data_IF_812702699234
#
_entry.id   IF_812702699234
#
_cell.length_a   1.000
_cell.length_b   1.000
_cell.length_c   1.000
_cell.angle_alpha   90.00
_cell.angle_beta   90.00
_cell.angle_gamma   90.00
#
_symmetry.space_group_name_H-M   'P 1'
#
loop_
_entity.id
_entity.type
_entity.pdbx_description
1 polymer ?
#
# COMPACT_ATOMS: atom_id res chain seq x y z
N UNK A 1 4.50 22.81 12.36
CA UNK A 1 4.37 23.96 12.33
C UNK A 1 5.14 24.35 13.64
N UNK A 2 6.47 25.15 13.52
CA UNK A 2 7.02 25.40 14.97
C UNK A 2 6.62 26.98 15.40
N UNK A 3 5.15 27.73 14.85
CA UNK A 3 4.26 28.25 14.73
C UNK A 3 3.37 27.90 15.83
N UNK A 4 2.82 27.08 15.98
CA UNK A 4 1.70 25.94 16.84
C UNK A 4 2.26 25.24 18.17
N UNK A 5 3.15 24.84 18.25
CA UNK A 5 3.62 24.30 19.53
C UNK A 5 5.56 24.72 19.50
N UNK A 6 6.03 25.05 20.60
CA UNK A 6 7.25 25.07 20.75
C UNK A 6 8.07 23.68 20.63
N UNK A 7 7.43 22.34 20.89
CA UNK A 7 8.32 21.54 21.45
C UNK A 7 7.98 20.42 20.38
N UNK A 8 7.39 21.18 18.86
CA UNK A 8 7.18 19.90 17.96
C UNK A 8 7.89 19.93 16.77
N UNK A 9 9.12 20.84 16.91
CA UNK A 9 10.04 20.83 16.08
C UNK A 9 10.47 19.74 15.00
N UNK A 10 10.97 18.71 15.81
CA UNK A 10 10.96 16.91 14.82
C UNK A 10 9.55 16.70 14.12
N UNK A 11 8.65 17.15 14.43
CA UNK A 11 7.44 16.96 14.14
C UNK A 11 7.54 17.80 12.91
N UNK A 12 7.72 18.46 13.21
CA UNK A 12 7.60 19.93 11.69
C UNK A 12 8.84 19.70 10.49
N UNK A 13 9.92 19.20 11.14
CA UNK A 13 10.77 18.97 9.85
C UNK A 13 10.84 17.56 9.64
N UNK A 14 10.57 16.65 10.28
CA UNK A 14 10.00 15.14 9.56
C UNK A 14 9.00 15.43 8.54
N UNK A 15 7.77 16.01 8.76
CA UNK A 15 6.87 16.48 7.74
C UNK A 15 6.88 17.30 6.78
N UNK A 16 7.78 18.35 7.04
CA UNK A 16 8.29 19.00 5.91
C UNK A 16 9.14 18.72 4.93
N UNK A 17 10.34 17.77 5.46
CA UNK A 17 10.72 16.57 4.24
C UNK A 17 9.97 15.41 3.51
N UNK A 18 9.05 15.09 4.55
CA UNK A 18 8.16 14.35 3.81
C UNK A 18 7.42 14.70 2.56
N UNK A 19 6.74 16.25 3.02
CA UNK A 19 6.08 16.87 2.27
C UNK A 19 7.27 17.24 0.79
N UNK A 20 8.48 17.78 1.05
CA UNK A 20 8.97 17.87 -0.55
C UNK A 20 9.07 16.56 -1.18
N UNK A 21 9.19 15.49 -0.58
CA UNK A 21 9.39 13.69 -1.47
C UNK A 21 8.09 13.50 -2.05
N UNK A 22 6.90 13.97 -1.09
CA UNK A 22 5.51 13.54 -1.85
C UNK A 22 5.54 14.91 -2.70
N UNK A 23 6.04 16.31 -2.57
CA UNK A 23 5.69 16.80 -3.99
C UNK A 23 6.43 16.30 -4.89
N UNK A 24 7.64 15.74 -5.00
CA UNK A 24 8.46 14.99 -6.24
C UNK A 24 8.34 13.85 -6.62
N UNK A 25 6.86 13.05 -5.73
CA UNK A 25 6.52 12.07 -6.36
C UNK A 25 5.27 12.15 -7.08
N UNK A 26 4.67 13.21 -6.63
CA UNK A 26 3.31 13.67 -7.41
C UNK A 26 3.53 14.81 -8.78
N UNK A 27 4.40 15.50 -8.62
CA UNK A 27 5.12 15.83 -10.05
C UNK A 27 5.78 14.64 -11.33
N UNK A 28 6.54 14.01 -10.45
CA UNK A 28 6.77 12.90 -11.18
C UNK A 28 5.45 11.82 -12.13
N UNK A 29 4.20 11.72 -10.93
CA UNK A 29 3.03 11.13 -11.49
C UNK A 29 2.15 11.92 -12.54
N UNK A 30 2.44 13.82 -12.07
CA UNK A 30 1.67 14.70 -13.10
C UNK A 30 2.06 14.96 -14.46
N UNK A 31 3.76 14.13 -14.73
CA UNK A 31 4.73 14.33 -15.75
C UNK A 31 4.16 13.04 -16.74
N UNK A 32 4.39 11.83 -16.10
CA UNK A 32 4.13 10.38 -16.73
C UNK A 32 2.95 9.73 -16.99
N UNK A 33 1.99 10.23 -16.53
CA UNK A 33 0.49 9.59 -16.03
C UNK A 33 -0.55 9.56 -17.10
N UNK A 34 -1.44 8.84 -17.72
CA UNK A 34 -2.19 9.41 -18.31
C UNK A 34 -2.69 10.19 -18.33
N UNK A 35 -3.58 10.94 -19.09
CA UNK A 35 -4.78 12.14 -19.37
C UNK A 35 -5.78 11.95 -18.65
N UNK A 36 -6.43 10.65 -18.49
CA UNK A 36 -7.81 10.02 -18.12
C UNK A 36 -7.56 9.95 -16.19
N UNK A 37 -6.41 9.41 -15.98
CA UNK A 37 -5.98 9.04 -14.29
C UNK A 37 -5.56 10.49 -13.80
N UNK A 38 -4.50 10.84 -14.66
CA UNK A 38 -4.03 12.51 -14.23
C UNK A 38 -5.24 13.38 -13.96
N UNK A 39 -6.48 13.49 -14.84
CA UNK A 39 -7.34 14.23 -14.22
C UNK A 39 -7.94 13.99 -12.74
N UNK A 40 -8.38 13.11 -12.56
CA UNK A 40 -8.62 12.38 -11.40
C UNK A 40 -7.48 12.67 -10.37
N UNK A 41 -6.46 12.33 -10.29
CA UNK A 41 -5.42 12.95 -8.87
C UNK A 41 -5.59 14.15 -9.05
N UNK A 42 -5.41 15.17 -10.21
CA UNK A 42 -5.02 16.75 -10.11
C UNK A 42 -6.54 17.23 -9.15
N UNK A 43 -7.79 16.10 -9.77
CA UNK A 43 -8.95 16.37 -8.20
C UNK A 43 -8.92 16.45 -7.52
N UNK A 44 -8.39 15.55 -7.06
CA UNK A 44 -7.76 14.56 -5.90
C UNK A 44 -7.00 15.83 -5.06
N UNK A 45 -5.58 16.38 -5.53
CA UNK A 45 -4.66 16.61 -5.29
C UNK A 45 -5.31 18.39 -4.64
N UNK A 46 -6.49 19.05 -5.60
CA UNK A 46 -6.57 19.74 -5.51
C UNK A 46 -7.65 20.34 -4.38
N UNK A 47 -8.57 19.23 -4.03
CA UNK A 47 -9.22 19.15 -2.88
C UNK A 47 -8.05 19.19 -1.39
N UNK A 48 -7.35 18.51 -1.79
CA UNK A 48 -6.18 17.93 -0.52
C UNK A 48 -5.91 19.53 0.09
N UNK A 49 -5.38 19.92 -1.10
CA UNK A 49 -4.82 21.65 -0.97
C UNK A 49 -5.68 22.91 -0.25
N UNK A 50 -6.80 22.18 -1.52
CA UNK A 50 -7.90 23.20 -0.85
C UNK A 50 -8.24 23.46 0.68
N UNK A 51 -8.61 21.80 1.39
CA UNK A 51 -8.92 21.70 2.54
C UNK A 51 -7.78 22.50 3.80
N UNK A 52 -6.29 22.06 3.13
CA UNK A 52 -4.93 21.89 4.00
C UNK A 52 -5.41 23.26 3.97
N UNK A 53 -5.39 23.93 2.87
CA UNK A 53 -5.49 25.78 2.70
C UNK A 53 -6.74 26.44 4.10
N UNK A 54 -7.64 25.40 3.64
CA UNK A 54 -9.04 26.30 4.94
C UNK A 54 -8.05 25.95 6.02
N UNK A 55 -7.81 24.64 6.21
CA UNK A 55 -7.53 24.56 8.06
C UNK A 55 -6.46 25.56 8.63
N UNK A 56 -5.13 25.68 7.77
CA UNK A 56 -4.27 26.90 8.07
C UNK A 56 -4.95 28.20 7.96
N UNK A 57 -5.69 28.70 7.41
CA UNK A 57 -6.38 29.82 7.49
C UNK A 57 -7.03 30.34 8.37
N UNK A 58 -8.37 28.97 8.61
CA UNK A 58 -8.85 29.00 10.07
C UNK A 58 -7.82 29.27 11.50
N UNK A 59 -6.68 27.81 11.34
CA UNK A 59 -6.10 27.97 12.84
C UNK A 59 -4.93 29.86 12.94
N UNK A 60 -4.60 29.70 11.40
CA UNK A 60 -4.16 31.58 11.52
C UNK A 60 -4.39 32.71 11.77
N UNK A 61 -5.85 32.65 11.10
CA UNK A 61 -6.68 34.22 11.26
C UNK A 61 -7.64 34.54 12.50
N UNK A 62 -8.52 33.29 12.61
CA UNK A 62 -9.71 32.94 14.18
C UNK A 62 -9.08 32.54 15.02
N UNK A 63 -7.83 31.53 15.01
CA UNK A 63 -7.57 30.87 16.17
C UNK A 63 -6.22 31.54 16.72
N UNK A 64 -6.37 31.71 18.50
CA UNK A 64 -5.15 32.09 18.69
C UNK A 64 -4.62 31.40 20.21
N UNK A 65 -3.35 31.18 20.51
CA UNK A 65 -2.32 30.37 21.79
C UNK A 65 -3.33 28.65 21.77
N UNK A 66 -4.06 28.48 22.43
CA UNK A 66 -4.00 27.20 23.04
C UNK A 66 -5.55 26.45 22.33
N UNK A 67 -6.30 27.45 21.72
CA UNK A 67 -7.44 27.11 20.70
C UNK A 67 -6.98 26.89 19.55
N UNK A 68 -6.12 27.14 19.42
CA UNK A 68 -5.54 26.77 17.88
C UNK A 68 -4.54 25.30 17.84
N UNK A 69 -3.82 25.23 18.97
CA UNK A 69 -3.34 23.96 18.80
C UNK A 69 -3.93 23.00 18.75
N UNK A 70 -4.84 22.83 19.90
CA UNK A 70 -6.25 22.02 19.83
C UNK A 70 -6.79 21.68 18.90
N UNK A 71 -7.41 22.60 18.29
CA UNK A 71 -7.86 22.42 16.69
C UNK A 71 -7.14 21.51 15.67
N UNK A 72 -5.67 22.46 15.30
CA UNK A 72 -4.95 21.62 14.46
C UNK A 72 -4.26 20.40 15.05
N UNK A 73 -4.01 20.11 16.20
CA UNK A 73 -3.82 18.84 16.95
C UNK A 73 -5.48 17.83 16.49
N UNK A 74 -6.62 18.17 16.88
CA UNK A 74 -7.41 17.33 16.30
C UNK A 74 -7.71 17.46 14.95
N UNK A 75 -7.34 18.08 13.73
CA UNK A 75 -7.42 18.11 12.61
C UNK A 75 -6.24 16.87 12.17
N UNK A 76 -5.01 17.03 12.51
CA UNK A 76 -3.95 16.37 12.34
C UNK A 76 -4.26 14.96 12.39
N UNK A 77 -5.04 14.58 13.71
CA UNK A 77 -5.32 13.56 14.57
C UNK A 77 -6.04 12.44 12.99
N UNK A 78 -7.14 13.59 12.57
CA UNK A 78 -8.21 12.54 12.05
C UNK A 78 -7.47 12.27 10.66
N UNK A 79 -6.81 13.10 10.29
CA UNK A 79 -5.58 13.01 8.90
C UNK A 79 -5.41 11.73 9.27
N UNK A 80 -4.37 11.59 10.25
CA UNK A 80 -3.63 10.54 10.33
C UNK A 80 -4.57 8.85 10.64
N UNK A 81 -5.37 9.21 11.56
CA UNK A 81 -6.52 7.86 11.35
C UNK A 81 -7.31 7.70 9.27
N UNK A 82 -7.29 8.72 9.06
CA UNK A 82 -7.77 8.12 7.84
C UNK A 82 -6.93 8.08 6.31
N UNK A 83 -5.20 7.99 7.19
CA UNK A 83 -4.23 7.46 6.21
C UNK A 83 -4.28 6.39 6.27
N UNK A 84 -4.66 5.25 7.74
CA UNK A 84 -4.54 4.25 7.99
C UNK A 84 -5.62 3.31 7.42
N UNK A 85 -6.72 3.87 6.77
CA UNK A 85 -7.05 2.67 5.94
C UNK A 85 -5.97 2.73 4.40
N UNK A 86 -4.98 3.03 4.24
CA UNK A 86 -4.01 2.42 3.52
C UNK A 86 -3.35 0.88 3.86
N UNK A 87 -2.55 0.87 5.02
CA UNK A 87 -1.96 -0.05 5.44
C UNK A 87 -2.91 -1.57 6.04
N UNK A 88 -4.55 -0.86 6.32
CA UNK A 88 -5.63 -1.91 6.56
C UNK A 88 -6.18 -2.34 5.34
N UNK A 89 -5.90 -1.75 4.07
CA UNK A 89 -6.44 -2.24 2.46
C UNK A 89 -5.44 -3.37 2.30
N UNK A 90 -3.94 -2.86 2.75
CA UNK A 90 -2.71 -4.03 2.23
C UNK A 90 -3.13 -5.37 3.24
N UNK A 91 -3.21 -5.12 4.67
CA UNK A 91 -3.72 -6.30 5.42
C UNK A 91 -4.92 -7.00 4.75
N UNK A 92 -5.82 -6.40 4.59
CA UNK A 92 -7.18 -7.27 4.05
C UNK A 92 -6.74 -8.09 2.48
N UNK A 93 -5.71 -7.17 1.94
CA UNK A 93 -5.39 -8.12 0.45
C UNK A 93 -4.49 -9.10 0.62
N UNK A 94 -3.70 -9.36 2.09
CA UNK A 94 -2.62 -10.34 2.19
C UNK A 94 -3.51 -11.44 2.99
N UNK A 95 -4.66 -11.32 3.73
CA UNK A 95 -5.53 -12.28 4.06
C UNK A 95 -6.22 -12.81 3.11
N UNK A 96 -6.61 -11.88 2.01
CA UNK A 96 -7.61 -12.55 0.76
C UNK A 96 -6.48 -13.37 0.13
N UNK A 97 -5.46 -13.05 -0.53
CA UNK A 97 -4.31 -13.75 -1.27
C UNK A 97 -3.64 -14.97 -1.17
N UNK A 98 -3.98 -14.58 0.56
CA UNK A 98 -2.84 -15.58 1.49
C UNK A 98 -0.92 -15.00 1.41
N UNK A 99 -0.74 -14.00 0.75
CA UNK A 99 0.41 -13.96 -0.01
C UNK A 99 0.67 -12.59 0.75
N UNK A 100 2.22 -12.23 1.06
CA UNK A 100 2.96 -10.78 1.44
C UNK A 100 3.68 -10.31 -0.18
N UNK A 101 3.22 -10.46 -1.19
CA UNK A 101 3.92 -9.57 -2.00
C UNK A 101 3.85 -8.30 -2.11
N UNK A 102 2.82 -7.55 -1.80
CA UNK A 102 2.13 -6.31 -1.36
C UNK A 102 2.61 -6.03 -0.27
N UNK A 103 3.14 -6.26 0.72
CA UNK A 103 4.11 -6.24 1.84
C UNK A 103 5.15 -6.96 2.38
N UNK A 104 6.17 -6.17 2.13
CA UNK A 104 7.66 -6.62 2.27
C UNK A 104 8.01 -6.42 3.78
N UNK A 105 8.66 -7.25 4.14
CA UNK A 105 9.05 -7.24 5.94
C UNK A 105 10.04 -5.82 6.06
N UNK A 106 10.57 -5.83 5.37
CA UNK A 106 11.26 -4.10 6.37
C UNK A 106 10.28 -2.93 6.09
N UNK A 107 9.41 -3.17 4.98
CA UNK A 107 8.50 -2.18 4.81
C UNK A 107 7.24 -1.74 6.46
N UNK A 108 7.54 -3.13 6.86
CA UNK A 108 6.31 -3.49 8.38
C UNK A 108 7.40 -3.16 9.12
N UNK A 109 8.49 -3.56 9.05
CA UNK A 109 9.33 -3.47 10.41
C UNK A 109 9.47 -1.56 10.77
N UNK A 110 9.78 -0.92 9.69
CA UNK A 110 10.33 0.29 9.64
C UNK A 110 8.77 0.93 10.21
N UNK A 111 7.79 0.82 9.97
CA UNK A 111 6.38 1.47 9.97
C UNK A 111 6.03 1.27 11.64
N UNK A 112 6.62 -0.03 11.80
CA UNK A 112 6.42 -0.71 13.21
C UNK A 112 7.22 0.76 14.57
N UNK A 113 8.53 0.57 14.14
CA UNK A 113 9.74 1.18 14.72
C UNK A 113 9.31 2.78 14.43
N UNK A 114 8.90 3.22 13.53
CA UNK A 114 8.25 4.64 13.21
C UNK A 114 7.29 5.28 14.26
N UNK A 115 6.17 4.15 14.22
CA UNK A 115 5.43 4.55 14.86
C UNK A 115 5.50 3.98 16.55
N UNK A 116 6.27 3.09 17.26
CA UNK A 116 6.73 2.95 18.10
C UNK A 116 7.49 4.82 18.90
N UNK A 117 8.73 4.57 17.84
CA UNK A 117 9.50 5.59 18.30
C UNK A 117 8.63 7.34 18.29
N UNK A 118 7.67 7.58 17.48
CA UNK A 118 6.63 8.61 17.53
C UNK A 118 5.42 8.31 18.97
N UNK A 119 4.84 7.40 19.17
CA UNK A 119 4.37 7.07 20.22
C UNK A 119 4.74 7.46 21.29
N UNK A 120 6.33 6.86 21.36
CA UNK A 120 7.05 7.39 23.13
C UNK A 120 8.19 8.57 22.88
N UNK A 121 7.93 9.18 22.15
CA UNK A 121 8.01 10.91 21.88
C UNK A 121 6.65 11.53 22.35
N UNK A 122 5.68 11.32 21.84
CA UNK A 122 4.43 11.79 22.04
C UNK A 122 4.18 11.65 23.55
N UNK A 123 4.38 10.43 24.08
CA UNK A 123 4.02 10.26 25.79
C UNK A 123 5.20 10.98 26.35
N UNK A 124 6.71 11.28 26.11
CA UNK A 124 7.49 11.59 27.13
C UNK A 124 7.24 13.53 26.82
N UNK A 125 6.99 14.02 25.99
CA UNK A 125 6.35 15.00 25.31
C UNK A 125 4.87 15.66 26.01
N UNK A 126 4.35 14.63 26.53
CA UNK A 126 2.44 14.89 26.92
C UNK A 126 1.98 15.28 25.82
N UNK A 127 2.24 14.98 24.98
CA UNK A 127 1.46 15.37 23.28
C UNK A 127 0.31 14.61 22.86
N UNK A 128 -0.60 14.49 23.05
CA UNK A 128 -1.28 13.04 23.15
C UNK A 128 -1.86 13.18 21.50
N UNK A 129 -1.87 14.43 20.66
CA UNK A 129 -2.22 14.41 19.10
C UNK A 129 -0.89 13.98 18.46
N UNK A 130 -0.28 13.43 19.05
CA UNK A 130 1.37 12.91 18.63
C UNK A 130 1.04 10.97 18.81
N UNK A 131 1.03 11.21 20.23
CA UNK A 131 0.46 9.73 20.60
C UNK A 131 -0.37 9.07 20.38
N UNK A 132 -1.81 9.26 20.27
CA UNK A 132 -2.76 8.61 19.88
C UNK A 132 -2.49 8.00 18.96
N UNK A 133 -2.46 9.04 17.48
CA UNK A 133 -2.33 8.67 15.90
C UNK A 133 -1.50 7.39 15.91
N UNK A 134 -0.01 7.95 16.52
CA UNK A 134 1.29 6.84 16.15
C UNK A 134 0.98 5.65 17.13
N UNK A 135 0.48 5.81 18.71
CA UNK A 135 0.16 4.05 18.93
C UNK A 135 -0.56 3.29 18.22
N UNK A 136 -1.70 4.04 17.59
CA UNK A 136 -3.18 3.09 16.08
C UNK A 136 -1.64 2.76 15.24
N UNK A 137 -1.39 3.37 14.49
CA UNK A 137 0.41 3.04 13.50
C UNK A 137 1.19 2.06 14.38
N UNK A 138 1.55 2.06 15.52
CA UNK A 138 2.31 0.89 16.12
C UNK A 138 1.96 -0.24 15.71
N UNK A 139 0.28 -0.09 16.49
CA UNK A 139 -0.44 -1.83 16.80
C UNK A 139 -0.62 -1.93 15.34
N UNK A 140 -0.87 -1.09 13.87
CA UNK A 140 -1.15 -1.36 12.84
C UNK A 140 0.22 -2.49 12.24
N UNK A 141 1.43 -1.59 12.18
CA UNK A 141 2.20 -2.30 11.96
C UNK A 141 3.02 -3.58 12.61
N UNK A 142 2.18 -3.58 13.47
CA UNK A 142 2.44 -4.98 14.90
C UNK A 142 1.91 -5.88 14.18
N UNK A 143 0.60 -5.62 13.70
CA UNK A 143 -0.03 -6.88 13.06
C UNK A 143 0.46 -6.71 11.45
N UNK A 144 0.87 -5.70 10.74
CA UNK A 144 1.66 -6.18 9.88
C UNK A 144 2.72 -7.16 9.46
N UNK A 145 3.98 -6.99 10.67
CA UNK A 145 4.29 -7.79 11.21
C UNK A 145 3.81 -9.63 11.10
N UNK A 146 2.78 -9.66 12.37
CA UNK A 146 2.02 -10.74 12.77
C UNK A 146 1.88 -11.40 11.32
N UNK A 147 0.91 -10.72 10.29
CA UNK A 147 0.60 -11.37 9.15
C UNK A 147 1.72 -11.88 8.29
N UNK A 148 2.78 -10.79 8.07
CA UNK A 148 3.92 -11.61 7.27
C UNK A 148 4.42 -12.33 7.73
N UNK A 149 4.61 -12.89 9.13
CA UNK A 149 5.11 -14.30 9.41
C UNK A 149 4.13 -15.43 9.34
N UNK A 150 2.93 -15.03 9.30
CA UNK A 150 1.94 -15.95 9.34
C UNK A 150 1.68 -16.56 7.70
N UNK A 151 2.05 -15.28 6.39
CA UNK A 151 1.71 -15.36 5.58
C UNK A 151 2.83 -15.81 4.56
N UNK A 152 3.96 -15.57 4.91
CA UNK A 152 5.72 -15.69 4.47
C UNK A 152 6.07 -16.96 3.87
N UNK A 153 5.60 -18.02 4.24
CA UNK A 153 5.30 -19.17 3.84
C UNK A 153 4.42 -19.97 3.02
N UNK A 154 3.14 -18.97 3.02
CA UNK A 154 2.38 -19.69 1.96
C UNK A 154 2.44 -19.11 0.67
N UNK A 155 3.65 -19.53 -0.02
CA UNK A 155 3.66 -18.81 -1.53
C UNK A 155 2.16 -19.98 -1.72
N UNK A 156 1.51 -19.52 -1.97
CA UNK A 156 -0.10 -19.88 -2.44
C UNK A 156 0.43 -21.01 -3.91
N UNK A 157 0.04 -22.13 -3.31
CA UNK A 157 1.12 -22.77 -4.33
C UNK A 157 0.68 -22.36 -5.72
N UNK A 158 1.92 -22.36 -6.15
CA UNK A 158 2.49 -21.67 -7.76
C UNK A 158 1.75 -23.17 -8.21
N UNK A 159 0.50 -22.78 -8.91
CA UNK A 159 0.30 -23.41 -10.09
C UNK A 159 1.25 -22.93 -11.29
N UNK A 160 2.04 -24.08 -10.95
CA UNK A 160 2.72 -24.29 -12.10
C UNK A 160 1.92 -24.43 -13.28
N UNK A 161 1.61 -23.45 -14.23
CA UNK A 161 0.47 -23.83 -15.34
C UNK A 161 1.45 -25.27 -15.99
N UNK A 162 0.21 -26.34 -16.16
CA UNK A 162 0.59 -27.80 -15.93
C UNK A 162 0.46 -27.25 -17.70
N UNK A 163 1.45 -27.23 -18.21
CA UNK A 163 2.11 -27.01 -19.51
C UNK A 163 1.06 -27.99 -20.03
N UNK A 164 0.79 -27.87 -21.23
CA UNK A 164 -0.15 -28.96 -21.79
C UNK A 164 0.49 -29.92 -22.62
N UNK A 165 1.98 -30.61 -22.32
CA UNK A 165 2.49 -31.60 -22.20
C UNK A 165 2.09 -32.71 -22.14
N UNK A 166 1.00 -32.76 -21.34
CA UNK A 166 0.29 -34.19 -21.28
C UNK A 166 -0.38 -34.13 -22.01
N UNK A 167 -1.52 -33.31 -22.55
CA UNK A 167 -2.88 -33.23 -23.71
C UNK A 167 -2.11 -33.43 -25.13
N UNK A 168 -0.87 -32.55 -24.90
CA UNK A 168 -0.29 -32.69 -26.38
C UNK A 168 0.50 -33.99 -26.55
N UNK A 169 1.38 -34.59 -25.76
CA UNK A 169 1.93 -36.08 -26.13
C UNK A 169 0.65 -37.07 -26.23
N UNK A 170 -0.50 -36.75 -25.49
CA UNK A 170 -2.22 -37.59 -25.78
C UNK A 170 -2.19 -37.61 -27.26
N UNK A 171 -2.38 -36.21 -27.93
CA UNK A 171 -2.55 -35.90 -28.90
C UNK A 171 -1.85 -36.81 -30.47
N UNK A 172 -0.36 -36.32 -30.18
CA UNK A 172 0.67 -36.59 -31.04
C UNK A 172 0.88 -38.37 -31.08
N UNK A 173 0.23 -38.80 -29.91
CA UNK A 173 -0.01 -40.64 -29.94
C UNK A 173 -0.52 -41.08 -30.28
N UNK A 174 -1.65 -40.38 -30.42
CA UNK A 174 -3.10 -40.91 -31.32
C UNK A 174 -2.63 -40.65 -32.65
N UNK A 175 -2.20 -39.17 -33.36
CA UNK A 175 -1.73 -39.14 -34.75
C UNK A 175 -1.10 -40.43 -35.41
N UNK A 176 -0.10 -40.79 -34.18
CA UNK A 176 1.06 -41.91 -34.29
C UNK A 176 -0.12 -43.37 -34.98
N UNK A 177 -0.88 -43.39 -33.67
CA UNK A 177 -1.38 -44.74 -34.07
C UNK A 177 -2.19 -44.42 -35.12
N UNK A 178 -2.93 -43.34 -35.74
CA UNK A 178 -3.66 -43.22 -36.58
C UNK A 178 -3.22 -43.29 -37.95
N UNK A 179 -2.03 -42.96 -38.11
CA UNK A 179 -1.78 -42.93 -39.20
C UNK A 179 -0.63 -44.38 -39.53
N UNK A 180 -0.38 -44.69 -38.43
CA UNK A 180 0.11 -46.66 -38.27
C UNK A 180 -1.06 -47.43 -38.70
N UNK A 181 -2.35 -47.36 -38.51
CA UNK A 181 -3.40 -47.65 -38.69
C UNK A 181 -3.84 -47.67 -40.31
N UNK A 182 -3.78 -46.47 -41.16
CA UNK A 182 -4.04 -45.80 -42.27
C UNK A 182 -2.80 -46.56 -43.15
N UNK A 183 -1.58 -46.65 -42.84
CA UNK A 183 -0.41 -47.12 -43.49
C UNK A 183 -0.78 -48.62 -43.76
N UNK A 184 -1.00 -49.46 -42.89
CA UNK A 184 -1.64 -50.82 -42.40
C UNK A 184 -2.53 -51.35 -43.18
N UNK A 185 -3.65 -50.06 -43.30
CA UNK A 185 -4.93 -50.84 -44.19
C UNK A 185 -4.89 -50.28 -46.11
N UNK A 186 -3.82 -49.22 -46.49
CA UNK A 186 -3.82 -49.32 -47.65
C UNK A 186 -2.88 -50.73 -48.02
N UNK A 187 -2.12 -51.35 -47.59
CA UNK A 187 -1.34 -52.48 -48.07
C UNK A 187 -2.02 -53.59 -47.68
N UNK A 188 -3.54 -53.54 -47.30
CA UNK A 188 -4.41 -54.75 -47.13
C UNK A 188 -5.11 -54.58 -48.61
N UNK A 189 -5.46 -53.28 -48.83
CA UNK A 189 -6.22 -52.92 -50.03
C UNK A 189 -6.04 -53.21 -51.67
N UNK A 190 -4.39 -53.05 -51.48
CA UNK A 190 -3.97 -53.22 -52.86
C UNK A 190 -3.70 -54.78 -53.41
N UNK A 191 -4.07 -55.46 -52.26
CA UNK A 191 -3.82 -57.18 -52.60
C UNK A 191 -4.80 -58.16 -53.05
N UNK A 192 -6.17 -57.27 -53.38
CA UNK A 192 -7.78 -58.77 -54.10
C UNK A 192 -7.80 -57.88 -55.61
#
# INVERSE_FOLDING_TARGET
MPFVSKNNMLVSTINGTGAVIEAIYVLTFIIYAPKKEKAKFIGLLTLVLTTFAGVALVSLVVLHGKSREIFCGFAAAIFSIIMYGSPLSIMRTVVKTKSVEYMPFFLSLFVFLCGTSWFVFGLLGGDLFVAVPNGVGCGLGALQLILYFIYRNNKGEAKKPALPVKSMQMGIAKLHQQKELVANGSHVADKV
#
